data_IF_901029766959
#
_entry.id   IF_901029766959
#
_cell.length_a   1.000
_cell.length_b   1.000
_cell.length_c   1.000
_cell.angle_alpha   90.00
_cell.angle_beta   90.00
_cell.angle_gamma   90.00
#
_symmetry.space_group_name_H-M   'P 1'
#
loop_
_entity.id
_entity.type
_entity.pdbx_description
1 polymer ?
#
# COMPACT_ATOMS: atom_id res chain seq x y z
N UNK A 1 -64.49 0.13 4.19
CA UNK A 1 -63.14 0.48 4.19
C UNK A 1 -63.14 1.52 2.68
N UNK A 2 -62.82 2.92 3.16
CA UNK A 2 -62.75 3.65 1.89
C UNK A 2 -61.81 3.82 1.41
N UNK A 3 -62.12 4.11 -0.10
CA UNK A 3 -61.02 4.41 -0.74
C UNK A 3 -59.88 5.16 -0.82
N UNK A 4 -59.82 6.14 0.50
CA UNK A 4 -58.79 6.56 1.54
C UNK A 4 -58.02 5.74 2.49
N UNK A 5 -58.74 4.62 2.89
CA UNK A 5 -57.96 3.82 3.85
C UNK A 5 -57.32 3.10 3.29
N UNK A 6 -57.90 2.31 1.80
CA UNK A 6 -56.67 1.72 0.84
C UNK A 6 -55.73 2.17 0.44
N UNK A 7 -55.61 3.60 0.32
CA UNK A 7 -54.33 4.76 0.14
C UNK A 7 -53.51 4.36 1.05
N UNK A 8 -54.27 4.55 2.40
CA UNK A 8 -53.22 5.47 3.83
C UNK A 8 -52.23 3.82 3.88
N UNK A 9 -53.41 2.15 4.11
CA UNK A 9 -52.70 1.70 4.13
C UNK A 9 -51.72 0.75 3.11
N UNK A 10 -51.86 1.48 1.58
CA UNK A 10 -50.17 1.26 0.52
C UNK A 10 -49.08 2.61 0.90
N UNK A 11 -49.47 4.11 1.66
CA UNK A 11 -48.45 4.60 1.85
C UNK A 11 -47.77 3.75 3.16
N UNK A 12 -48.39 3.21 4.33
CA UNK A 12 -47.83 2.64 5.50
C UNK A 12 -47.50 1.57 4.93
N UNK A 13 -47.29 0.41 4.16
CA UNK A 13 -46.54 -0.53 3.13
C UNK A 13 -45.46 0.42 2.56
N UNK A 14 -45.34 1.46 1.50
CA UNK A 14 -44.48 1.69 1.42
C UNK A 14 -43.24 2.42 2.27
N UNK A 15 -43.66 3.05 3.49
CA UNK A 15 -42.85 4.01 4.44
C UNK A 15 -42.39 2.72 5.72
N UNK A 16 -42.97 1.25 5.90
CA UNK A 16 -42.78 -0.24 6.29
C UNK A 16 -41.41 -0.32 5.23
N UNK A 17 -41.43 -0.92 3.92
CA UNK A 17 -40.26 -0.92 3.01
C UNK A 17 -39.38 -0.47 3.22
N UNK A 18 -39.29 1.63 3.35
CA UNK A 18 -38.45 2.24 3.47
C UNK A 18 -37.35 1.88 4.78
N UNK A 19 -38.65 1.86 6.03
CA UNK A 19 -37.78 1.45 6.92
C UNK A 19 -37.42 0.15 7.34
N UNK A 20 -37.52 -0.75 6.41
CA UNK A 20 -36.83 -1.98 6.66
C UNK A 20 -35.78 -2.39 5.46
N UNK A 21 -35.10 -1.42 4.92
CA UNK A 21 -33.63 -1.28 4.09
C UNK A 21 -32.98 -0.63 5.50
N UNK A 22 -32.71 -1.51 6.42
CA UNK A 22 -31.35 -1.27 7.29
C UNK A 22 -30.14 -0.74 5.97
N UNK A 23 -30.02 0.46 5.87
CA UNK A 23 -29.27 0.42 4.59
C UNK A 23 -27.40 -0.16 5.14
N UNK A 24 -27.02 -0.80 4.90
CA UNK A 24 -25.98 -1.78 5.53
C UNK A 24 -24.44 -0.90 5.54
N UNK A 25 -24.42 0.82 5.95
CA UNK A 25 -23.52 1.18 6.05
C UNK A 25 -22.31 0.27 6.20
N UNK A 26 -21.23 0.62 5.14
CA UNK A 26 -20.02 -0.11 5.73
C UNK A 26 -19.42 0.64 6.51
N UNK A 27 -19.01 1.98 6.46
CA UNK A 27 -18.51 2.82 8.16
C UNK A 27 -20.08 3.50 8.73
N UNK A 28 -20.50 3.03 9.73
CA UNK A 28 -21.42 3.36 10.73
C UNK A 28 -21.00 4.95 10.97
N UNK A 29 -20.11 5.21 11.04
CA UNK A 29 -19.50 6.58 11.86
C UNK A 29 -19.87 8.02 10.94
N UNK A 30 -19.57 7.64 9.48
CA UNK A 30 -20.06 9.02 8.37
C UNK A 30 -21.15 8.39 7.49
N UNK A 31 -21.94 7.45 7.54
CA UNK A 31 -22.68 6.59 7.01
C UNK A 31 -22.36 6.55 5.51
N UNK A 32 -21.24 6.44 5.50
CA UNK A 32 -20.64 6.10 4.00
C UNK A 32 -20.37 7.50 3.20
N UNK A 33 -20.33 8.27 4.08
CA UNK A 33 -20.15 9.91 3.02
C UNK A 33 -18.95 10.41 3.46
N UNK A 34 -18.13 9.77 4.34
CA UNK A 34 -16.49 9.84 4.09
C UNK A 34 -16.46 11.29 5.02
N UNK A 35 -17.34 11.85 5.45
CA UNK A 35 -17.46 12.96 6.26
C UNK A 35 -18.46 12.99 7.25
N UNK A 36 -17.79 13.17 8.49
CA UNK A 36 -19.04 13.43 9.90
C UNK A 36 -19.07 14.72 9.88
N UNK A 37 -20.43 15.22 9.54
CA UNK A 37 -21.18 16.75 10.07
C UNK A 37 -21.02 16.79 11.56
N UNK A 38 -20.66 17.91 12.01
CA UNK A 38 -21.59 18.52 13.38
C UNK A 38 -21.56 20.15 13.35
N UNK A 39 -22.45 20.35 14.32
CA UNK A 39 -22.91 21.42 15.17
C UNK A 39 -22.18 22.73 16.13
N UNK A 40 -21.15 22.89 16.01
CA UNK A 40 -21.11 24.23 17.05
C UNK A 40 -22.01 24.87 18.23
N UNK A 41 -21.51 25.18 19.13
CA UNK A 41 -22.29 25.64 19.93
C UNK A 41 -23.43 26.83 19.39
N UNK A 42 -23.00 27.34 18.24
CA UNK A 42 -23.45 28.95 17.64
C UNK A 42 -24.65 28.36 16.40
N UNK A 43 -24.03 27.22 16.32
CA UNK A 43 -24.87 26.10 15.22
C UNK A 43 -24.57 26.30 13.49
N UNK A 44 -22.90 26.71 13.23
CA UNK A 44 -22.74 26.89 12.24
C UNK A 44 -22.44 25.00 11.85
N UNK A 45 -21.90 24.62 11.22
CA UNK A 45 -21.93 23.34 10.83
C UNK A 45 -20.43 23.09 9.96
N UNK A 46 -20.12 22.30 10.48
CA UNK A 46 -18.61 21.56 10.35
C UNK A 46 -18.72 20.33 9.84
N UNK A 47 -17.35 20.15 8.42
CA UNK A 47 -17.48 18.47 8.36
C UNK A 47 -16.03 18.42 8.07
N UNK A 48 -15.79 17.31 9.08
CA UNK A 48 -14.25 16.54 9.59
C UNK A 48 -14.33 15.24 8.76
N UNK A 49 -13.13 14.80 8.20
CA UNK A 49 -13.08 13.80 7.01
C UNK A 49 -12.69 12.34 8.43
N UNK A 50 -13.64 11.25 7.88
CA UNK A 50 -13.95 10.39 8.75
C UNK A 50 -12.67 9.29 8.21
N UNK A 51 -12.08 8.67 9.47
CA UNK A 51 -11.29 8.02 9.12
C UNK A 51 -11.17 6.68 8.35
N UNK A 52 -12.24 6.43 7.66
CA UNK A 52 -12.76 5.29 6.78
C UNK A 52 -12.52 5.89 5.32
N UNK A 53 -12.21 7.48 5.05
CA UNK A 53 -11.97 8.01 3.69
C UNK A 53 -10.32 7.40 3.57
N UNK A 54 -9.67 7.61 4.27
CA UNK A 54 -8.23 7.08 4.16
C UNK A 54 -8.15 5.81 3.56
N UNK A 55 -8.73 4.23 4.27
CA UNK A 55 -9.09 3.52 3.98
C UNK A 55 -9.76 3.33 2.48
N UNK A 56 -10.82 3.90 2.34
CA UNK A 56 -11.17 3.48 0.83
C UNK A 56 -10.43 4.06 -0.06
N UNK A 57 -9.78 5.16 -0.21
CA UNK A 57 -8.85 5.91 -0.86
C UNK A 57 -8.09 4.91 -1.32
N UNK A 58 -7.52 4.44 -0.32
CA UNK A 58 -6.50 3.29 0.05
C UNK A 58 -6.53 1.90 -1.34
N UNK A 59 -7.94 0.97 -0.28
CA UNK A 59 -8.10 0.01 -1.17
C UNK A 59 -8.58 0.51 -2.80
N UNK A 60 -9.29 1.60 -2.98
CA UNK A 60 -9.54 1.91 -4.48
C UNK A 60 -7.87 2.10 -4.97
N UNK A 61 -6.95 2.53 -4.56
CA UNK A 61 -5.64 2.97 -5.29
C UNK A 61 -5.23 0.95 -5.50
N UNK A 62 -5.26 0.12 -4.42
CA UNK A 62 -4.99 -1.36 -4.51
C UNK A 62 -5.91 -1.80 -5.82
N UNK A 63 -6.64 -1.73 -5.92
CA UNK A 63 -8.00 -2.06 -6.93
C UNK A 63 -7.57 -1.72 -8.37
N UNK A 64 -7.08 0.19 -8.10
CA UNK A 64 -6.52 0.71 -9.78
C UNK A 64 -5.66 -0.02 -10.00
N UNK A 65 -4.27 -0.42 -9.04
CA UNK A 65 -3.25 -0.88 -9.79
C UNK A 65 -3.27 -2.30 -10.06
N UNK A 66 -4.32 -3.05 -10.23
CA UNK A 66 -4.29 -4.33 -11.27
C UNK A 66 -4.19 -5.63 -10.11
N UNK A 67 -3.57 -5.17 -8.89
CA UNK A 67 -3.42 -6.07 -7.71
C UNK A 67 -4.54 -7.14 -7.62
N UNK A 68 -4.07 -8.63 -7.91
CA UNK A 68 -5.48 -9.97 -7.67
C UNK A 68 -5.88 -9.74 -6.20
N UNK A 69 -6.77 -10.18 -6.47
CA UNK A 69 -7.66 -10.57 -5.31
C UNK A 69 -6.54 -11.33 -4.00
N UNK A 70 -5.73 -12.53 -4.71
CA UNK A 70 -4.41 -12.94 -4.22
C UNK A 70 -3.36 -12.28 -3.21
N UNK A 71 -3.64 -11.44 -3.55
CA UNK A 71 -2.02 -10.21 -3.28
C UNK A 71 -3.47 -9.67 -2.23
N UNK A 72 -4.49 -8.80 -1.91
CA UNK A 72 -5.24 -8.58 -0.56
C UNK A 72 -5.38 -9.46 0.28
N UNK A 73 -5.45 -10.65 -0.09
CA UNK A 73 -5.52 -11.62 1.31
C UNK A 73 -4.36 -11.91 1.72
N UNK A 74 -2.78 -11.84 1.48
CA UNK A 74 -1.96 -12.37 2.02
C UNK A 74 -1.89 -11.50 3.28
N UNK A 75 -1.41 -11.93 4.24
CA UNK A 75 -1.49 -12.04 5.45
C UNK A 75 -0.01 -11.87 6.13
N UNK A 76 0.61 -11.55 7.52
CA UNK A 76 1.43 -11.91 8.28
C UNK A 76 0.84 -13.74 8.88
N UNK A 77 -0.59 -13.92 9.26
CA UNK A 77 -0.68 -15.18 9.32
C UNK A 77 -0.87 -16.38 9.08
N UNK A 78 -1.15 -15.93 7.28
CA UNK A 78 -1.16 -17.26 6.09
C UNK A 78 0.64 -17.06 5.43
N UNK A 79 1.36 -16.50 6.34
CA UNK A 79 2.59 -16.52 5.63
C UNK A 79 3.55 -17.80 6.34
N UNK A 80 3.95 -18.69 5.78
CA UNK A 80 4.52 -19.79 6.13
C UNK A 80 5.86 -19.60 6.03
N UNK A 81 6.60 -19.70 7.50
CA UNK A 81 8.26 -19.62 7.47
C UNK A 81 8.94 -21.34 7.48
N UNK A 82 8.13 -21.94 7.19
CA UNK A 82 8.25 -23.62 6.79
C UNK A 82 9.75 -24.00 8.01
N UNK A 83 9.88 -23.54 8.59
CA UNK A 83 10.74 -23.77 9.57
C UNK A 83 12.53 -23.22 9.13
N UNK A 84 12.26 -22.24 8.56
CA UNK A 84 13.34 -21.92 7.79
C UNK A 84 13.86 -20.61 8.78
N UNK A 85 14.69 -20.30 9.23
CA UNK A 85 15.08 -19.49 10.45
C UNK A 85 15.28 -18.03 9.50
N UNK A 86 15.86 -17.80 8.53
CA UNK A 86 16.27 -16.83 7.68
C UNK A 86 14.78 -16.39 7.42
N UNK A 87 13.58 -17.12 7.15
CA UNK A 87 12.46 -16.59 6.75
C UNK A 87 11.66 -16.31 8.22
N UNK A 88 11.59 -16.94 9.22
CA UNK A 88 11.29 -16.21 10.42
C UNK A 88 11.94 -15.35 10.96
N UNK A 89 12.66 -15.38 10.43
CA UNK A 89 13.46 -13.39 10.87
C UNK A 89 12.89 -12.60 10.11
N UNK A 90 12.64 -12.92 8.81
CA UNK A 90 12.12 -11.80 8.03
C UNK A 90 10.83 -11.45 8.03
N UNK A 91 10.09 -12.38 8.47
CA UNK A 91 8.31 -12.26 9.21
C UNK A 91 8.48 -11.27 10.83
N UNK A 92 9.34 -11.72 11.24
CA UNK A 92 9.55 -11.03 13.04
C UNK A 92 9.54 -9.18 12.50
N UNK A 93 10.91 -9.60 12.20
CA UNK A 93 11.24 -8.31 11.25
C UNK A 93 10.19 -6.88 10.92
N UNK A 94 9.74 -8.07 9.48
CA UNK A 94 8.79 -6.97 9.15
C UNK A 94 7.28 -6.96 9.87
N UNK A 95 6.62 -7.45 10.94
CA UNK A 95 5.97 -7.36 12.05
C UNK A 95 6.68 -6.20 13.25
N UNK A 96 7.70 -6.31 13.93
CA UNK A 96 8.31 -5.39 14.59
C UNK A 96 8.09 -4.01 13.85
N UNK A 97 8.62 -3.99 12.47
CA UNK A 97 8.41 -2.74 12.01
C UNK A 97 7.42 -1.77 11.63
N UNK A 98 6.12 -3.04 11.51
CA UNK A 98 4.33 -2.85 11.24
C UNK A 98 4.45 -2.30 12.90
N UNK A 99 4.54 -2.62 14.07
CA UNK A 99 4.24 -2.50 15.31
C UNK A 99 5.32 -0.82 15.80
N UNK A 100 6.51 -0.55 14.88
CA UNK A 100 6.73 0.76 15.21
C UNK A 100 6.69 1.36 14.48
N UNK A 101 5.56 1.37 13.39
CA UNK A 101 5.59 2.18 12.23
C UNK A 101 5.18 3.87 12.51
N UNK A 102 4.20 3.69 13.38
CA UNK A 102 3.94 5.65 13.77
C UNK A 102 5.14 6.12 14.45
N UNK A 103 6.04 5.47 15.40
CA UNK A 103 6.92 5.94 16.13
C UNK A 103 8.17 6.60 15.00
N UNK A 104 8.28 5.94 13.69
CA UNK A 104 9.63 6.29 13.27
C UNK A 104 8.77 6.43 11.52
N UNK A 105 8.09 6.59 10.94
CA UNK A 105 7.33 7.27 9.90
C UNK A 105 7.80 8.41 9.28
N UNK A 106 7.99 9.52 10.23
CA UNK A 106 8.62 10.63 10.30
C UNK A 106 9.97 10.99 10.16
N UNK A 107 10.65 9.86 10.39
CA UNK A 107 12.12 10.28 10.84
C UNK A 107 12.91 9.65 9.61
N UNK A 108 14.38 9.76 9.17
CA UNK A 108 15.42 9.68 8.31
C UNK A 108 14.75 7.79 8.11
N UNK A 109 15.36 7.21 9.02
CA UNK A 109 15.36 5.72 8.57
C UNK A 109 13.85 5.02 9.05
N UNK A 110 12.72 5.14 7.97
CA UNK A 110 11.47 4.92 8.45
C UNK A 110 10.78 4.20 7.59
N UNK A 111 12.12 3.14 6.28
CA UNK A 111 11.48 2.17 5.42
C UNK A 111 11.85 0.96 5.77
N UNK A 112 11.08 0.38 4.49
CA UNK A 112 12.03 -1.46 4.72
C UNK A 112 12.41 -1.94 3.99
N UNK A 113 13.40 -2.97 3.57
CA UNK A 113 13.33 -3.33 2.15
C UNK A 113 13.90 -4.98 2.81
N UNK A 114 13.27 -5.98 1.41
CA UNK A 114 13.15 -7.41 1.42
C UNK A 114 14.31 -7.56 0.21
N UNK A 115 15.54 -8.12 0.60
CA UNK A 115 16.51 -8.09 -0.84
C UNK A 115 16.72 -9.50 -0.65
N UNK A 116 17.33 -10.26 -1.84
CA UNK A 116 17.66 -11.95 -2.33
C UNK A 116 16.90 -12.68 -2.94
N UNK A 117 16.98 -13.84 -2.72
CA UNK A 117 16.70 -14.80 -3.03
C UNK A 117 15.06 -14.81 -4.10
N UNK A 118 15.09 -15.49 -5.33
CA UNK A 118 13.91 -15.44 -5.94
C UNK A 118 12.74 -16.22 -4.88
N UNK A 119 11.43 -16.04 -5.42
CA UNK A 119 10.71 -16.89 -4.33
C UNK A 119 10.96 -17.15 -2.98
N UNK A 120 11.91 -16.40 -2.39
CA UNK A 120 11.84 -16.62 -0.81
C UNK A 120 10.81 -15.88 -0.05
N UNK A 121 9.53 -15.28 -0.83
CA UNK A 121 8.29 -14.65 0.04
C UNK A 121 8.31 -13.32 0.08
N UNK A 122 9.35 -12.88 -0.63
CA UNK A 122 9.66 -11.06 -0.31
C UNK A 122 8.32 -10.09 -0.67
N UNK A 123 7.61 -10.36 -1.65
CA UNK A 123 5.99 -9.69 -2.33
C UNK A 123 5.09 -10.08 -0.99
N UNK A 124 5.64 -11.38 -0.55
CA UNK A 124 4.12 -11.90 0.49
C UNK A 124 4.64 -11.10 1.41
N UNK A 125 5.54 -10.83 1.62
CA UNK A 125 5.52 -10.15 3.35
C UNK A 125 5.44 -8.59 3.09
N UNK A 126 5.91 -8.21 1.71
CA UNK A 126 5.72 -6.46 1.65
C UNK A 126 3.99 -6.46 1.62
N UNK A 127 3.27 -7.60 0.74
CA UNK A 127 1.86 -7.33 0.73
C UNK A 127 1.18 -7.31 1.75
N UNK A 128 1.72 -8.66 2.93
CA UNK A 128 1.06 -8.57 4.01
C UNK A 128 1.37 -7.53 5.40
N UNK A 129 2.52 -6.68 5.30
CA UNK A 129 2.86 -5.90 5.87
C UNK A 129 1.72 -3.87 4.98
N UNK A 130 1.57 -4.20 3.86
CA UNK A 130 1.27 -2.92 3.23
C UNK A 130 -0.36 -3.45 4.02
N UNK A 131 -0.85 -4.70 3.97
CA UNK A 131 -2.70 -4.99 3.94
C UNK A 131 -2.49 -4.47 5.72
N UNK A 132 -1.98 -4.86 6.11
CA UNK A 132 -1.69 -4.26 7.58
C UNK A 132 -1.57 -2.95 8.22
N UNK A 133 -1.08 -2.39 7.59
CA UNK A 133 -1.00 -0.60 7.35
C UNK A 133 -1.74 -0.47 7.00
N UNK A 134 -2.33 -1.02 6.42
CA UNK A 134 -4.10 -0.42 5.36
C UNK A 134 -5.35 -0.47 6.29
N UNK A 135 -5.12 -1.81 6.72
CA UNK A 135 -6.61 -2.21 7.51
C UNK A 135 -6.43 -1.97 8.96
N UNK A 136 -5.15 -1.64 9.61
CA UNK A 136 -5.35 -1.58 11.13
C UNK A 136 -4.51 -0.60 11.72
N UNK A 137 -3.53 0.39 10.52
CA UNK A 137 -3.48 1.39 11.14
C UNK A 137 -3.88 2.80 10.09
N UNK A 138 -4.48 2.26 9.07
CA UNK A 138 -5.57 3.70 8.23
C UNK A 138 -4.10 4.41 7.51
N UNK A 139 -3.62 3.56 7.16
CA UNK A 139 -2.50 4.08 6.77
C UNK A 139 -2.47 4.18 5.12
N UNK A 140 -2.52 4.90 4.31
CA UNK A 140 -2.29 4.88 2.84
C UNK A 140 -1.04 4.56 2.41
N UNK A 141 -0.83 2.88 1.43
CA UNK A 141 0.02 2.18 0.75
C UNK A 141 -0.30 2.15 -0.55
N UNK A 142 0.30 3.05 -1.89
CA UNK A 142 0.70 2.70 -2.99
C UNK A 142 1.34 1.68 -3.70
N UNK A 143 0.94 0.32 -4.09
CA UNK A 143 1.40 -0.44 -4.87
C UNK A 143 2.01 -0.14 -6.45
N UNK A 144 3.34 -0.42 -6.60
CA UNK A 144 3.93 -0.11 -7.40
C UNK A 144 4.88 -1.31 -8.06
N UNK A 145 4.22 -2.04 -9.06
CA UNK A 145 4.74 -2.76 -9.83
C UNK A 145 5.76 -2.72 -10.73
N UNK A 146 6.87 -2.75 -10.06
CA UNK A 146 8.08 -2.23 -10.81
C UNK A 146 8.15 -2.11 -12.15
N UNK A 147 7.71 -2.80 -12.58
CA UNK A 147 8.16 -3.41 -13.96
C UNK A 147 6.93 -2.62 -15.16
N UNK A 148 5.50 -3.16 -14.91
CA UNK A 148 4.49 -2.47 -15.47
C UNK A 148 4.51 -0.96 -15.99
N UNK A 149 4.50 -0.68 -14.05
CA UNK A 149 4.62 1.10 -13.71
C UNK A 149 5.89 1.41 -14.23
N UNK A 150 6.90 0.74 -14.59
CA UNK A 150 7.72 1.28 -15.67
C UNK A 150 7.72 1.59 -16.89
N UNK A 151 6.90 0.41 -17.46
CA UNK A 151 6.84 0.62 -19.07
C UNK A 151 5.75 1.37 -19.18
N UNK A 152 4.57 1.41 -18.66
CA UNK A 152 3.71 2.71 -18.56
C UNK A 152 4.21 3.96 -18.62
N UNK A 153 4.94 4.68 -17.51
CA UNK A 153 5.49 5.96 -17.65
C UNK A 153 6.26 6.16 -18.96
N UNK A 154 7.10 5.13 -19.24
CA UNK A 154 7.93 5.50 -20.59
C UNK A 154 7.18 5.55 -21.68
N UNK A 155 5.92 4.97 -21.70
CA UNK A 155 4.89 4.82 -22.65
C UNK A 155 4.57 6.48 -23.16
N UNK A 156 4.36 7.28 -21.83
CA UNK A 156 3.97 8.70 -21.44
C UNK A 156 4.81 9.82 -21.55
N UNK A 157 5.84 9.71 -21.75
CA UNK A 157 7.00 10.20 -21.95
C UNK A 157 7.00 11.45 -22.78
N UNK A 158 6.55 11.17 -23.78
CA UNK A 158 5.59 12.23 -24.51
C UNK A 158 4.70 13.09 -24.40
N UNK A 159 3.60 12.70 -23.32
CA UNK A 159 2.83 13.91 -22.38
C UNK A 159 3.41 14.02 -21.56
N UNK A 160 4.02 15.33 -21.13
CA UNK A 160 4.91 15.88 -20.33
C UNK A 160 3.53 16.05 -18.43
N UNK A 161 2.55 16.37 -19.24
CA UNK A 161 0.88 16.76 -17.96
C UNK A 161 0.62 15.07 -17.56
N UNK A 162 -0.03 14.11 -18.67
CA UNK A 162 0.20 12.73 -17.72
C UNK A 162 1.17 12.07 -17.20
N UNK A 163 2.25 12.49 -17.97
CA UNK A 163 3.53 11.50 -17.40
C UNK A 163 4.04 12.14 -15.97
N UNK A 164 3.74 13.23 -15.80
CA UNK A 164 3.72 13.80 -14.54
C UNK A 164 3.32 13.84 -13.38
N UNK A 165 1.28 13.78 -13.76
CA UNK A 165 0.47 13.17 -13.34
C UNK A 165 0.73 11.90 -12.69
N UNK A 166 0.64 11.14 -13.31
CA UNK A 166 1.25 9.69 -12.72
C UNK A 166 2.26 9.35 -11.99
N UNK A 167 3.23 10.18 -12.47
CA UNK A 167 5.04 10.01 -11.52
C UNK A 167 4.33 10.62 -10.06
N UNK A 168 3.50 11.31 -9.88
CA UNK A 168 3.26 12.49 -8.78
C UNK A 168 2.67 11.64 -7.63
N UNK A 169 2.04 10.78 -8.67
CA UNK A 169 0.99 9.47 -7.42
C UNK A 169 2.47 8.84 -6.53
N UNK A 170 3.02 8.01 -7.29
CA UNK A 170 4.36 7.43 -6.52
C UNK A 170 5.40 8.62 -5.84
N UNK A 171 5.30 9.45 -5.83
CA UNK A 171 5.96 10.77 -5.03
C UNK A 171 5.89 10.97 -4.41
N UNK A 172 4.37 11.29 -3.94
CA UNK A 172 3.20 11.82 -3.24
C UNK A 172 3.12 10.90 -2.30
N UNK A 173 2.83 9.85 -2.65
CA UNK A 173 2.16 8.27 -1.60
C UNK A 173 2.89 8.50 -0.41
N UNK A 174 1.39 8.64 0.67
CA UNK A 174 2.12 8.40 2.29
C UNK A 174 3.19 7.80 2.36
N UNK A 175 2.76 6.31 1.85
CA UNK A 175 3.70 5.03 1.92
C UNK A 175 3.89 4.41 0.52
N UNK A 176 5.03 4.10 -0.54
CA UNK A 176 5.33 3.06 -1.59
C UNK A 176 5.91 2.17 -1.04
N UNK A 177 4.57 0.95 -1.86
CA UNK A 177 5.55 -0.41 -1.59
C UNK A 177 6.04 -0.29 -3.88
N UNK A 178 6.86 -0.74 -3.41
CA UNK A 178 7.98 -0.94 -4.83
C UNK A 178 8.18 -2.32 -4.94
N UNK A 179 7.83 -3.27 -5.51
CA UNK A 179 7.58 -4.47 -5.67
C UNK A 179 8.63 -4.95 -6.61
N UNK A 180 9.57 -6.37 -6.71
CA UNK A 180 10.34 -6.70 -7.79
C UNK A 180 10.97 -5.90 -8.48
N UNK A 181 11.61 -4.51 -7.51
CA UNK A 181 12.58 -3.59 -8.21
C UNK A 181 13.57 -4.31 -8.78
N UNK A 182 13.94 -3.32 -9.81
CA UNK A 182 14.87 -3.62 -11.01
C UNK A 182 15.17 -4.94 -11.30
N UNK A 183 14.06 -5.77 -11.55
CA UNK A 183 13.91 -7.08 -12.06
C UNK A 183 13.57 -7.08 -13.95
N UNK A 184 14.39 -8.10 -14.08
CA UNK A 184 14.76 -8.29 -15.70
C UNK A 184 15.76 -7.11 -16.17
N UNK A 185 15.79 -6.84 -17.62
CA UNK A 185 16.89 -5.79 -18.45
C UNK A 185 16.37 -4.26 -17.91
N UNK A 186 16.87 -3.81 -17.03
CA UNK A 186 17.02 -2.52 -16.65
C UNK A 186 17.94 -1.69 -17.95
N UNK A 187 16.64 -0.13 -18.20
CA UNK A 187 17.11 0.74 -18.76
C UNK A 187 17.76 2.03 -18.15
N UNK A 188 18.67 3.19 -18.97
CA UNK A 188 19.09 4.29 -18.07
C UNK A 188 17.52 5.46 -17.46
N UNK A 189 16.49 4.97 -18.82
CA UNK A 189 15.33 5.61 -18.28
C UNK A 189 15.04 4.94 -16.98
N UNK A 190 14.72 3.73 -16.87
CA UNK A 190 14.13 3.13 -15.57
C UNK A 190 14.98 3.63 -14.19
N UNK A 191 16.14 3.94 -14.60
CA UNK A 191 17.63 4.38 -13.24
C UNK A 191 16.80 5.96 -12.82
N UNK A 192 17.01 6.82 -14.09
CA UNK A 192 16.07 7.97 -14.58
C UNK A 192 14.92 8.19 -13.32
N UNK A 193 14.12 7.24 -14.11
CA UNK A 193 12.36 7.24 -13.04
C UNK A 193 12.73 6.72 -11.66
N UNK A 194 13.68 5.64 -11.38
CA UNK A 194 13.62 5.53 -9.94
C UNK A 194 14.39 6.50 -9.74
N UNK A 195 15.39 7.09 -9.74
CA UNK A 195 16.09 8.26 -9.01
C UNK A 195 15.07 9.37 -8.55
N UNK A 196 14.52 9.57 -9.95
CA UNK A 196 13.61 10.37 -9.65
C UNK A 196 12.19 10.04 -8.38
N UNK A 197 12.13 9.24 -8.25
CA UNK A 197 10.82 8.60 -7.41
C UNK A 197 11.29 8.87 -5.57
N UNK A 198 12.65 7.91 -5.77
CA UNK A 198 13.52 7.65 -4.93
C UNK A 198 13.94 9.20 -4.18
N UNK A 199 14.68 9.36 -4.76
CA UNK A 199 15.48 11.04 -4.49
C UNK A 199 13.71 11.33 -3.33
N UNK A 200 12.89 12.15 -4.26
CA UNK A 200 11.70 12.83 -4.00
C UNK A 200 11.45 12.21 -2.60
N UNK A 201 11.42 11.26 -2.27
CA UNK A 201 10.86 10.61 -1.27
C UNK A 201 11.64 10.31 -0.01
N UNK A 202 13.29 10.51 -0.57
CA UNK A 202 13.94 10.44 0.64
C UNK A 202 14.30 12.15 1.06
N UNK A 203 14.11 12.89 0.52
CA UNK A 203 14.42 14.21 0.57
C UNK A 203 12.89 14.74 1.50
N UNK A 204 11.47 13.95 1.11
CA UNK A 204 10.38 14.17 1.99
C UNK A 204 10.27 13.40 2.71
N UNK A 205 11.54 12.76 3.48
CA UNK A 205 11.20 11.79 4.43
C UNK A 205 9.95 10.82 4.61
N UNK A 206 9.40 10.36 3.14
CA UNK A 206 8.35 9.04 2.69
C UNK A 206 9.10 7.82 2.95
N UNK A 207 7.83 6.68 3.52
CA UNK A 207 8.64 5.99 3.88
C UNK A 207 8.31 5.11 2.72
N UNK A 208 9.18 3.80 2.65
CA UNK A 208 8.84 2.81 1.46
C UNK A 208 9.08 1.30 2.11
N UNK A 209 8.63 0.58 1.39
CA UNK A 209 8.24 -0.68 1.32
C UNK A 209 9.20 -1.37 0.22
N UNK A 210 10.24 -1.70 -0.50
CA UNK A 210 11.04 -2.21 -0.98
C UNK A 210 10.91 -4.29 -1.07
N UNK A 211 10.80 -4.38 -1.90
CA UNK A 211 11.42 -5.85 -2.21
C UNK A 211 12.29 -6.06 -4.17
N UNK A 212 13.07 -6.75 -3.76
CA UNK A 212 14.32 -6.80 -4.96
C UNK A 212 14.96 -8.32 -4.87
N UNK A 213 15.16 -8.48 -6.39
CA UNK A 213 15.98 -9.97 -6.02
C UNK A 213 17.81 -9.51 -5.97
N UNK A 214 17.93 -8.27 -5.96
CA UNK A 214 19.02 -7.30 -5.66
C UNK A 214 19.44 -7.86 -4.11
N UNK A 215 21.34 -8.33 -3.94
CA UNK A 215 22.01 -8.24 -3.38
C UNK A 215 21.78 -6.56 -2.30
N UNK A 216 22.48 -6.33 -1.60
CA UNK A 216 22.95 -4.85 -0.95
C UNK A 216 24.26 -4.77 -1.83
N UNK A 217 24.70 -5.10 -2.25
CA UNK A 217 25.64 -5.08 -2.78
C UNK A 217 25.60 -4.96 -4.18
N UNK A 218 24.71 -5.54 -5.34
CA UNK A 218 24.37 -5.67 -6.43
C UNK A 218 23.90 -3.96 -6.23
N UNK A 219 22.99 -4.05 -5.23
CA UNK A 219 22.19 -2.83 -5.68
C UNK A 219 23.25 -1.80 -5.57
N UNK A 220 24.44 -1.85 -5.10
CA UNK A 220 25.34 -0.35 -5.08
C UNK A 220 26.02 -0.82 -5.96
N UNK A 221 26.44 -1.30 -6.49
CA UNK A 221 26.93 -1.57 -8.13
C UNK A 221 26.17 -1.28 -8.97
N UNK A 222 24.92 -1.39 -8.90
CA UNK A 222 24.03 -1.03 -10.17
C UNK A 222 23.48 0.77 -10.11
N UNK A 223 23.40 1.23 -8.96
CA UNK A 223 23.40 2.49 -8.87
C UNK A 223 23.95 3.13 -7.76
N UNK A 224 24.75 3.82 -7.00
CA UNK A 224 24.87 3.78 -5.59
C UNK A 224 24.26 5.46 -5.20
N UNK A 225 23.82 6.31 -6.26
CA UNK A 225 23.01 7.06 -5.43
C UNK A 225 21.69 7.01 -5.08
N UNK A 226 21.07 5.72 -5.78
CA UNK A 226 19.51 4.77 -5.27
C UNK A 226 19.92 4.14 -4.24
N UNK A 227 21.21 3.44 -4.04
CA UNK A 227 21.09 2.40 -3.52
C UNK A 227 21.07 2.80 -2.08
N UNK A 228 22.36 4.13 -1.48
CA UNK A 228 22.52 4.94 -0.50
C UNK A 228 21.12 5.19 0.13
N UNK A 229 20.29 5.45 -0.90
CA UNK A 229 19.20 6.41 -0.10
C UNK A 229 18.53 5.41 0.36
N UNK A 230 18.14 3.99 -0.36
CA UNK A 230 17.31 3.04 0.53
C UNK A 230 18.03 2.89 1.62
N UNK A 231 19.05 2.22 1.65
CA UNK A 231 20.04 1.95 2.65
C UNK A 231 19.98 2.56 3.47
N UNK A 232 20.08 4.13 3.46
CA UNK A 232 19.94 4.81 4.60
C UNK A 232 18.51 4.83 4.99
N UNK A 233 17.21 5.02 4.26
CA UNK A 233 16.03 4.93 4.59
C UNK A 233 15.45 3.57 5.96
N UNK A 234 16.51 3.00 5.52
CA UNK A 234 16.13 1.35 5.47
C UNK A 234 17.11 0.99 6.88
N UNK A 235 17.63 1.41 7.18
CA UNK A 235 19.31 1.16 7.98
C UNK A 235 19.07 0.13 9.11
N UNK A 236 17.76 -0.10 9.35
CA UNK A 236 17.62 -1.12 10.55
C UNK A 236 16.61 -2.18 10.24
N UNK A 237 16.35 -1.81 9.02
CA UNK A 237 14.91 -2.66 8.76
C UNK A 237 15.76 -2.99 7.19
N UNK A 238 16.58 -3.92 6.74
CA UNK A 238 17.32 -4.44 5.69
C UNK A 238 17.15 -6.22 5.95
N UNK A 239 16.55 -6.72 5.05
CA UNK A 239 16.12 -7.95 4.97
C UNK A 239 17.08 -8.50 3.95
N UNK A 240 17.62 -9.64 4.29
CA UNK A 240 18.72 -10.12 3.13
C UNK A 240 18.14 -11.78 3.39
N UNK A 241 17.79 -12.30 2.48
CA UNK A 241 17.14 -14.00 1.52
C UNK A 241 18.36 -14.41 1.33
N UNK A 242 19.29 -14.96 1.78
CA UNK A 242 20.21 -15.90 1.23
C UNK A 242 20.36 -17.17 1.16
N UNK A 243 20.29 -17.78 -0.07
CA UNK A 243 20.61 -19.25 -0.06
C UNK A 243 19.00 -19.55 -1.08
N UNK A 244 19.67 -20.61 -1.76
CA UNK A 244 18.62 -21.33 -3.17
C UNK A 244 17.18 -22.09 -2.54
N UNK A 245 18.17 -22.77 -1.39
CA UNK A 245 16.74 -23.71 -0.74
C UNK A 245 15.79 -22.87 -0.31
N UNK A 246 15.86 -21.67 -0.11
CA UNK A 246 14.92 -20.43 0.43
C UNK A 246 13.51 -20.25 -0.87
N UNK A 247 14.20 -20.73 -2.10
CA UNK A 247 12.79 -20.84 -3.40
C UNK A 247 11.85 -21.40 -3.21
N UNK A 248 11.05 -21.49 -2.61
CA UNK A 248 9.43 -22.11 -2.35
C UNK A 248 9.26 -23.13 -3.88
N UNK A 249 9.27 -22.56 -4.60
CA UNK A 249 8.90 -22.63 -6.07
C UNK A 249 9.75 -23.66 -6.54
N UNK A 250 10.86 -23.87 -6.20
CA UNK A 250 11.58 -25.18 -6.28
C UNK A 250 12.11 -26.51 -5.61
N UNK A 251 11.70 -26.08 -4.35
CA UNK A 251 12.52 -26.67 -3.28
C UNK A 251 11.38 -26.78 -2.27
N UNK A 252 10.22 -26.81 -2.27
CA UNK A 252 9.24 -27.63 -1.15
C UNK A 252 8.55 -29.44 -2.24
#
# INVERSE_FOLDING_TARGET
MTELDAILEKLKQRVEIIESDELKYQCKKCKDTEFIFYKDLNGYEYAKECECRTLKIANRLLEKSGISEEFQSKTFSNFEDRGKEQIKDAKLKAIEYFKNFSKCENERNNSIVFMGQVGSGKTHLGMALANNLIKTKNVAVLYMEYRQTATKLKQLITNDFEYNTELNKFKKARVLFIDDMLKGKVTEADINLLYEIINYRYLNKLPMIISTEKTREELIEFDEAIASRIIEMSKKNIIELKGKELNYRLYD
#
